data_IF_570677488055
#
_entry.id   IF_570677488055
#
_cell.length_a   1.000
_cell.length_b   1.000
_cell.length_c   1.000
_cell.angle_alpha   90.00
_cell.angle_beta   90.00
_cell.angle_gamma   90.00
#
_symmetry.space_group_name_H-M   'P 1'
#
loop_
_entity.id
_entity.type
_entity.pdbx_description
1 polymer ?
#
# COMPACT_ATOMS: atom_id res chain seq x y z
N UNK A 1 -4.11 10.83 -14.05
CA UNK A 1 -3.45 11.82 -12.27
C UNK A 1 -4.40 11.19 -11.26
N UNK A 2 -3.34 10.86 -9.88
CA UNK A 2 -3.88 10.16 -8.75
C UNK A 2 -4.89 10.83 -8.35
N UNK A 3 -5.52 10.49 -7.87
CA UNK A 3 -7.26 11.15 -7.18
C UNK A 3 -7.18 11.09 -5.77
N UNK A 4 -6.50 10.28 -5.02
CA UNK A 4 -6.40 10.24 -3.86
C UNK A 4 -5.34 9.38 -3.56
N UNK A 5 -4.15 10.14 -2.51
CA UNK A 5 -2.87 8.80 -1.83
C UNK A 5 -2.90 10.14 -0.69
N UNK A 6 -3.00 9.06 0.40
CA UNK A 6 -3.17 9.08 2.06
C UNK A 6 -2.87 8.30 2.86
N UNK A 7 -2.82 9.11 4.18
CA UNK A 7 -2.55 7.45 5.48
C UNK A 7 -3.95 7.98 6.23
N UNK A 8 -4.26 7.52 6.49
CA UNK A 8 -5.84 7.40 7.52
C UNK A 8 -5.96 6.53 8.32
N UNK A 9 -6.95 6.29 8.91
CA UNK A 9 -7.00 5.39 10.58
C UNK A 9 -5.69 5.03 11.37
N UNK A 10 -5.01 6.17 11.77
CA UNK A 10 -4.19 6.26 12.45
C UNK A 10 -4.22 6.12 13.66
N UNK A 11 -3.72 5.04 14.36
CA UNK A 11 -3.70 4.91 15.91
C UNK A 11 -2.37 5.34 16.25
N UNK A 12 -2.51 6.59 16.81
CA UNK A 12 -0.95 6.90 17.33
C UNK A 12 -0.69 6.34 19.00
N UNK A 13 -1.20 5.52 19.14
CA UNK A 13 -1.10 4.03 20.65
C UNK A 13 -0.20 3.29 19.91
N UNK A 14 -0.68 2.85 19.28
CA UNK A 14 -0.11 1.61 18.38
C UNK A 14 0.79 1.47 17.22
N UNK A 15 0.91 3.22 16.81
CA UNK A 15 1.47 3.70 15.76
C UNK A 15 1.52 2.98 14.29
N UNK A 16 0.41 2.95 14.11
CA UNK A 16 0.05 2.49 12.50
C UNK A 16 -1.08 3.19 11.66
N UNK A 17 -1.27 3.23 10.40
CA UNK A 17 -1.85 3.96 9.61
C UNK A 17 -2.13 3.30 8.30
N UNK A 18 -3.01 2.97 7.79
CA UNK A 18 -4.01 2.67 6.91
C UNK A 18 -3.32 3.80 5.19
N UNK A 19 -3.04 2.60 4.12
CA UNK A 19 -2.71 3.71 3.04
C UNK A 19 -3.81 3.61 2.43
N UNK A 20 -4.51 4.56 1.28
CA UNK A 20 -5.55 4.20 0.72
C UNK A 20 -4.61 5.15 -0.83
N UNK A 21 -4.95 4.40 -1.94
CA UNK A 21 -4.55 5.01 -2.69
C UNK A 21 -5.88 4.58 -4.28
N UNK A 22 -6.57 5.62 -4.52
CA UNK A 22 -7.51 6.14 -5.84
C UNK A 22 -6.58 6.31 -6.67
N UNK A 23 -6.40 5.40 -7.76
CA UNK A 23 -5.91 5.32 -9.52
C UNK A 23 -7.06 5.91 -9.84
N UNK A 24 -7.41 7.28 -10.13
CA UNK A 24 -8.52 7.82 -11.29
C UNK A 24 -8.45 7.13 -12.82
N UNK A 25 -7.11 7.09 -13.46
CA UNK A 25 -6.34 7.04 -14.37
C UNK A 25 -5.80 5.43 -14.74
N UNK A 26 -6.60 5.07 -15.44
CA UNK A 26 -6.13 3.92 -16.33
C UNK A 26 -5.12 4.13 -17.09
N UNK A 27 -4.72 4.94 -17.86
CA UNK A 27 -3.19 5.14 -18.55
C UNK A 27 -1.92 5.25 -17.29
N UNK A 28 -1.93 6.13 -15.94
CA UNK A 28 -0.71 6.15 -15.39
C UNK A 28 -0.74 5.15 -14.97
N UNK A 29 -1.35 3.55 -15.41
CA UNK A 29 -0.83 2.49 -14.40
C UNK A 29 0.22 1.59 -15.23
N UNK A 30 1.30 1.01 -14.44
CA UNK A 30 2.37 0.91 -15.00
C UNK A 30 3.93 1.44 -15.82
N UNK A 31 3.43 2.80 -15.17
CA UNK A 31 4.70 3.64 -15.43
C UNK A 31 5.36 4.07 -14.52
N UNK A 32 5.71 3.17 -13.35
CA UNK A 32 6.77 3.35 -12.26
C UNK A 32 6.05 4.64 -11.16
N UNK A 33 5.05 5.43 -11.34
CA UNK A 33 4.74 6.54 -10.94
C UNK A 33 4.22 5.95 -9.33
N UNK A 34 3.38 4.84 -9.30
CA UNK A 34 2.57 4.61 -7.96
C UNK A 34 3.68 3.54 -6.99
N UNK A 35 4.71 3.48 -7.52
CA UNK A 35 6.03 2.84 -6.32
C UNK A 35 6.43 4.16 -6.07
N UNK A 36 6.82 5.14 -6.72
CA UNK A 36 7.72 6.60 -6.14
C UNK A 36 6.60 6.78 -5.62
N UNK A 37 5.23 7.05 -5.76
CA UNK A 37 4.41 7.93 -5.05
C UNK A 37 4.10 7.05 -3.40
N UNK A 38 4.01 5.90 -3.46
CA UNK A 38 3.95 4.64 -2.45
C UNK A 38 5.26 4.96 -1.82
N UNK A 39 6.58 5.25 -1.80
CA UNK A 39 8.11 4.94 -1.99
C UNK A 39 7.63 6.41 -0.80
N UNK A 40 7.59 7.56 -1.36
CA UNK A 40 7.52 8.70 -0.45
C UNK A 40 6.33 8.52 0.37
N UNK A 41 5.38 8.65 0.54
CA UNK A 41 4.31 7.93 2.00
C UNK A 41 4.79 7.26 2.73
N UNK A 42 5.61 6.28 2.11
CA UNK A 42 6.27 5.78 3.31
C UNK A 42 7.29 5.87 4.02
N UNK A 43 8.17 6.83 3.35
CA UNK A 43 9.14 7.82 3.41
C UNK A 43 8.73 8.70 4.73
N UNK A 44 7.36 9.09 4.42
CA UNK A 44 7.20 10.22 5.74
C UNK A 44 6.22 9.66 6.71
N UNK A 45 5.66 8.30 6.52
CA UNK A 45 4.79 7.73 7.33
C UNK A 45 6.36 7.06 8.16
N UNK A 46 7.24 6.27 8.32
CA UNK A 46 8.20 6.21 9.20
C UNK A 46 8.96 7.22 9.03
N UNK A 47 9.71 7.82 8.69
CA UNK A 47 10.53 9.02 8.28
C UNK A 47 10.52 10.02 9.79
N UNK A 48 9.26 10.58 9.31
CA UNK A 48 8.07 11.87 9.68
C UNK A 48 7.41 11.78 10.99
N UNK A 49 6.67 10.71 10.64
CA UNK A 49 5.26 10.59 11.48
C UNK A 49 6.10 9.41 12.62
N UNK A 50 7.07 8.81 12.73
CA UNK A 50 7.40 7.73 13.56
C UNK A 50 6.50 6.56 13.90
N UNK A 51 5.67 5.87 12.64
CA UNK A 51 5.11 5.08 12.77
C UNK A 51 5.91 3.62 12.52
N UNK A 52 5.27 2.91 13.44
CA UNK A 52 5.89 1.17 13.72
C UNK A 52 5.60 0.49 11.94
N UNK A 53 4.19 0.49 11.57
CA UNK A 53 3.21 -0.22 10.23
C UNK A 53 2.63 0.80 9.76
N UNK A 54 2.54 0.16 8.54
CA UNK A 54 1.54 0.85 7.13
C UNK A 54 0.94 -0.40 6.82
N UNK A 55 -0.44 -0.61 6.40
CA UNK A 55 -0.89 -1.14 6.15
C UNK A 55 -2.08 -0.76 5.36
N UNK A 56 -2.71 -1.58 4.35
CA UNK A 56 -3.54 -1.64 3.05
C UNK A 56 -4.59 -2.81 3.00
N UNK A 57 -5.85 -2.65 2.22
CA UNK A 57 -6.69 -3.48 1.70
C UNK A 57 -6.47 -3.37 0.13
N UNK A 58 -6.43 -4.41 -0.37
CA UNK A 58 -6.57 -4.41 -1.62
C UNK A 58 -7.75 -5.53 -2.45
N UNK A 59 -8.20 -5.82 -3.41
CA UNK A 59 -8.89 -5.98 -4.30
C UNK A 59 -8.29 -7.40 -4.72
N UNK A 60 -8.49 -8.68 -4.29
CA UNK A 60 -8.15 -9.92 -4.61
C UNK A 60 -7.82 -10.16 -6.43
N UNK A 61 -8.19 -9.47 -6.96
CA UNK A 61 -8.71 -9.80 -8.49
C UNK A 61 -7.77 -8.73 -8.86
N UNK A 62 -7.19 -7.90 -8.16
CA UNK A 62 -6.35 -6.57 -8.59
C UNK A 62 -4.77 -7.21 -8.37
N UNK A 63 -4.38 -8.41 -9.14
CA UNK A 63 -3.08 -8.94 -9.28
C UNK A 63 -2.37 -7.70 -9.55
N UNK A 64 -2.35 -6.61 -10.74
CA UNK A 64 -1.20 -5.43 -10.58
C UNK A 64 -1.05 -4.45 -9.46
N UNK A 65 -2.29 -4.01 -8.62
CA UNK A 65 -1.41 -3.51 -7.38
C UNK A 65 -0.88 -4.29 -6.25
N UNK A 66 -1.26 -5.92 -6.30
CA UNK A 66 -1.21 -6.55 -5.33
C UNK A 66 0.99 -6.81 -5.54
N UNK A 67 0.88 -6.77 -6.66
CA UNK A 67 2.06 -7.16 -7.36
C UNK A 67 3.08 -5.65 -7.28
N UNK A 68 2.65 -4.27 -7.20
CA UNK A 68 3.30 -3.41 -7.06
C UNK A 68 3.46 -2.73 -5.59
N UNK A 69 2.28 -3.39 -4.75
CA UNK A 69 2.92 -3.37 -3.10
C UNK A 69 4.17 -4.18 -3.12
N UNK A 70 3.82 -5.75 -3.29
CA UNK A 70 4.85 -6.63 -2.88
C UNK A 70 6.61 -5.74 -3.25
N UNK A 71 6.60 -5.81 -4.29
CA UNK A 71 7.81 -4.32 -5.29
C UNK A 71 8.09 -3.36 -3.92
N UNK A 72 7.06 -2.80 -3.36
CA UNK A 72 7.36 -1.55 -2.53
C UNK A 72 7.59 -2.26 -0.68
N UNK A 73 7.80 -3.47 -0.79
CA UNK A 73 7.87 -4.57 0.63
C UNK A 73 6.94 -5.21 1.27
N UNK A 74 5.75 -4.93 0.97
CA UNK A 74 4.47 -5.13 1.90
C UNK A 74 4.23 -6.37 1.62
N UNK A 75 4.00 -7.12 2.42
CA UNK A 75 3.39 -8.84 2.68
C UNK A 75 1.78 -8.84 3.02
N UNK A 76 1.79 -10.09 2.29
CA UNK A 76 0.35 -10.33 2.97
C UNK A 76 0.00 -11.14 4.01
N UNK A 77 -0.97 -10.45 4.75
CA UNK A 77 -1.19 -10.58 6.22
C UNK A 77 -2.71 -11.55 6.24
N UNK A 78 -3.52 -11.05 5.31
CA UNK A 78 -4.78 -12.07 5.71
C UNK A 78 -5.70 -11.46 4.23
N UNK A 79 -6.64 -12.49 4.04
CA UNK A 79 -7.60 -12.75 2.65
C UNK A 79 -8.96 -13.13 3.10
N UNK A 80 -10.08 -11.91 3.06
CA UNK A 80 -11.35 -12.05 3.35
C UNK A 80 -11.67 -13.01 2.17
N UNK A 81 -12.48 -14.21 2.27
CA UNK A 81 -13.23 -14.66 1.04
C UNK A 81 -14.12 -13.93 0.49
N UNK A 82 -14.32 -14.12 -0.39
CA UNK A 82 -15.80 -13.34 -1.01
C UNK A 82 -15.86 -12.09 -0.62
N UNK A 83 -15.03 -11.39 0.02
CA UNK A 83 -15.31 -9.97 1.07
C UNK A 83 -16.25 -8.81 0.18
N UNK A 84 -15.72 -8.42 -0.95
CA UNK A 84 -16.34 -7.78 -1.96
C UNK A 84 -16.93 -7.77 -3.11
N UNK A 85 -18.04 -7.08 -3.29
CA UNK A 85 -18.93 -7.25 -4.76
C UNK A 85 -18.57 -6.06 -5.58
N UNK A 86 -18.09 -6.79 -6.72
CA UNK A 86 -17.33 -5.99 -7.33
C UNK A 86 -17.34 -6.74 -8.56
N UNK A 87 -18.00 -5.86 -10.39
CA UNK A 87 -17.75 -6.46 -11.35
C UNK A 87 -19.02 -7.87 -11.51
N UNK A 88 -20.59 -7.70 -10.57
CA UNK A 88 -20.91 -8.73 -10.57
C UNK A 88 -21.11 -10.04 -10.21
N UNK A 89 -19.69 -9.94 -9.53
CA UNK A 89 -19.08 -11.04 -8.42
C UNK A 89 -18.58 -10.72 -7.21
N UNK A 90 -18.63 -11.33 -6.29
CA UNK A 90 -17.77 -11.86 -4.83
C UNK A 90 -16.35 -11.73 -5.69
N UNK A 91 -15.46 -11.07 -4.59
CA UNK A 91 -14.02 -11.10 -4.90
C UNK A 91 -12.92 -11.42 -3.59
N UNK A 92 -12.51 -11.66 -3.16
CA UNK A 92 -11.59 -11.87 -2.05
C UNK A 92 -11.49 -9.97 -1.56
N UNK A 93 -11.04 -9.81 -0.50
CA UNK A 93 -10.78 -8.59 0.03
C UNK A 93 -8.85 -8.86 1.25
N UNK A 94 -7.82 -8.54 0.10
CA UNK A 94 -6.19 -9.00 0.71
C UNK A 94 -6.05 -8.13 1.40
N UNK A 95 -5.58 -8.06 2.81
CA UNK A 95 -4.59 -6.93 3.84
C UNK A 95 -3.07 -7.67 3.35
N UNK A 96 -2.46 -6.14 2.72
CA UNK A 96 -1.48 -6.15 3.38
C UNK A 96 -0.68 -5.66 4.47
N UNK A 97 1.08 -5.70 4.98
CA UNK A 97 1.58 -5.08 5.51
C UNK A 97 3.03 -4.55 5.18
N UNK A 98 3.04 -3.77 5.76
CA UNK A 98 4.98 -3.09 6.12
C UNK A 98 5.14 -2.74 7.38
N UNK A 99 6.05 -3.28 8.02
CA UNK A 99 6.94 -2.87 9.52
C UNK A 99 7.69 -2.14 8.85
N UNK A 100 7.89 -1.09 9.84
CA UNK A 100 9.28 -0.08 10.01
C UNK A 100 10.51 -1.22 10.03
N UNK A 101 11.23 -1.90 10.59
CA UNK A 101 11.97 -2.62 10.32
C UNK A 101 12.52 -3.33 9.37
N UNK A 102 10.80 -3.60 8.57
CA UNK A 102 11.26 -4.35 7.45
C UNK A 102 11.64 -3.19 5.90
N UNK A 103 11.01 -2.43 6.16
CA UNK A 103 11.12 -0.73 5.04
C UNK A 103 12.79 -0.41 5.76
N UNK A 104 13.22 -0.29 6.83
CA UNK A 104 14.50 0.42 7.30
C UNK A 104 15.70 -0.72 6.84
N UNK A 105 15.67 -2.78 6.66
CA UNK A 105 16.56 -3.47 6.72
C UNK A 105 16.15 -4.07 4.73
N UNK A 106 15.56 -2.61 4.26
CA UNK A 106 15.58 -3.28 2.87
C UNK A 106 16.89 -2.26 1.95
N UNK A 107 17.91 -2.67 1.18
CA UNK A 107 18.94 -2.07 0.58
C UNK A 107 18.32 -0.65 -0.15
N UNK A 108 17.78 0.46 0.30
CA UNK A 108 17.62 1.57 -0.15
C UNK A 108 18.39 1.87 -1.73
N UNK A 109 17.72 1.39 -3.11
CA UNK A 109 18.55 2.22 -4.01
C UNK A 109 18.84 3.77 -4.11
N UNK A 110 19.86 3.84 -2.85
CA UNK A 110 19.97 5.77 -2.89
C UNK A 110 20.39 6.32 -4.11
N UNK A 111 19.52 6.98 -4.31
CA UNK A 111 19.69 8.03 -5.72
C UNK A 111 20.58 8.67 -5.58
N UNK A 112 21.52 8.46 -6.50
CA UNK A 112 23.14 9.45 -6.94
C UNK A 112 22.25 10.70 -7.18
#
# INVERSE_FOLDING_TARGET
>A
MYRDLRLFNIDWTARHAELGIGIGDKEYWGRGYGREAVGLLLDYAFRLRNLRRVWLEVHGANGRAIRAYRACGFVEEGRMRGHVWLDERYVDNVIMGLLREEWEGSPRSTGS
#
